data_IF_834350810529
#
_entry.id   IF_834350810529
#
_cell.length_a   1.000
_cell.length_b   1.000
_cell.length_c   1.000
_cell.angle_alpha   90.00
_cell.angle_beta   90.00
_cell.angle_gamma   90.00
#
_symmetry.space_group_name_H-M   'P 1'
#
loop_
_entity.id
_entity.type
_entity.pdbx_description
1 polymer ?
#
# COMPACT_ATOMS: atom_id res chain seq x y z
N UNK A 1 -9.79 -3.93 -0.55
CA UNK A 1 -8.33 -4.56 -1.12
C UNK A 1 -8.14 -5.25 0.20
N UNK A 2 -7.09 -6.79 -0.20
CA UNK A 2 -7.01 -7.99 0.95
C UNK A 2 -5.11 -7.87 0.96
N UNK A 3 -4.80 -7.26 1.99
CA UNK A 3 -3.19 -7.40 2.42
C UNK A 3 -2.88 -8.36 3.45
N UNK A 4 -2.16 -9.00 3.17
CA UNK A 4 -1.15 -9.91 3.75
C UNK A 4 0.50 -10.23 3.30
N UNK A 5 1.19 -10.09 4.56
CA UNK A 5 2.80 -10.80 4.33
C UNK A 5 2.89 -12.55 4.32
N UNK A 6 3.72 -13.05 3.57
CA UNK A 6 4.27 -13.79 3.75
C UNK A 6 5.53 -14.37 4.26
N UNK A 7 6.32 -13.33 4.97
CA UNK A 7 7.79 -13.67 5.71
C UNK A 7 7.46 -12.93 6.85
N UNK A 8 8.10 -11.30 6.92
CA UNK A 8 7.85 -10.83 8.10
C UNK A 8 7.39 -9.40 8.03
N UNK A 9 7.25 -8.57 8.81
CA UNK A 9 6.11 -7.71 9.32
C UNK A 9 6.70 -6.59 7.86
N UNK A 10 5.46 -6.08 7.25
CA UNK A 10 5.65 -4.95 6.24
C UNK A 10 4.72 -4.38 6.48
N UNK A 11 4.54 -2.73 6.02
CA UNK A 11 3.27 -1.71 6.15
C UNK A 11 2.72 -1.24 4.92
N UNK A 12 1.78 -1.35 4.55
CA UNK A 12 1.28 -0.47 3.18
C UNK A 12 0.68 0.69 3.62
N UNK A 13 1.38 1.49 3.06
CA UNK A 13 1.42 3.52 3.29
C UNK A 13 1.39 3.78 2.32
N UNK A 14 0.20 4.74 1.85
CA UNK A 14 -0.15 5.50 0.88
C UNK A 14 -0.65 6.68 1.15
N UNK A 15 -0.13 7.77 2.11
CA UNK A 15 -0.40 9.03 2.81
C UNK A 15 -1.57 9.91 2.13
N UNK A 16 -1.27 10.10 0.71
CA UNK A 16 -2.40 10.63 0.00
C UNK A 16 -3.64 9.99 -0.35
N UNK A 17 -3.89 8.88 -0.40
CA UNK A 17 -4.95 7.37 -0.81
C UNK A 17 -5.36 6.82 -0.10
N UNK A 18 -4.37 6.35 1.57
CA UNK A 18 -4.97 5.90 2.30
C UNK A 18 -4.38 6.25 3.53
N UNK A 19 -4.75 5.45 4.41
CA UNK A 19 -3.88 5.14 6.19
C UNK A 19 -2.33 4.38 5.81
N UNK A 20 -2.28 4.15 6.90
CA UNK A 20 -1.01 2.93 7.03
C UNK A 20 -1.56 1.61 7.62
N UNK A 21 -1.01 0.76 7.21
CA UNK A 21 -1.97 -0.57 8.04
C UNK A 21 -0.67 -1.44 8.04
N UNK A 22 -0.48 -2.25 8.67
CA UNK A 22 0.61 -3.62 8.97
C UNK A 22 0.03 -4.82 8.37
N UNK A 23 1.09 -5.32 7.77
CA UNK A 23 0.69 -6.81 7.07
C UNK A 23 1.76 -7.57 8.10
N UNK A 24 0.83 -8.28 9.04
CA UNK A 24 1.27 -8.94 9.88
C UNK A 24 1.41 -10.83 9.36
N UNK A 25 2.65 -11.78 9.47
CA UNK A 25 2.64 -13.15 8.37
C UNK A 25 1.01 -13.65 9.33
N UNK A 26 0.62 -14.54 8.67
CA UNK A 26 -0.42 -15.19 9.29
C UNK A 26 -1.51 -14.34 9.52
N UNK A 27 -1.93 -12.94 9.24
CA UNK A 27 -3.31 -12.48 9.62
C UNK A 27 -3.50 -12.15 7.92
N UNK A 28 -4.97 -11.71 7.71
CA UNK A 28 -5.29 -11.12 6.52
C UNK A 28 -6.40 -9.69 7.11
N UNK A 29 -5.07 -8.21 6.62
CA UNK A 29 -6.12 -7.38 6.70
C UNK A 29 -6.77 -6.81 5.52
N UNK A 30 -8.15 -6.07 5.51
CA UNK A 30 -8.73 -5.44 4.81
C UNK A 30 -8.85 -3.86 4.41
N UNK A 31 -8.34 -3.82 3.90
CA UNK A 31 -8.21 -2.14 3.38
C UNK A 31 -9.64 -2.06 2.44
N UNK A 32 -10.50 -0.52 3.17
CA UNK A 32 -11.42 0.07 2.11
C UNK A 32 -10.40 1.30 1.53
N UNK A 33 -10.42 1.36 0.15
CA UNK A 33 -9.99 2.53 -0.45
C UNK A 33 -10.69 3.72 -0.87
N UNK A 34 -10.94 4.67 -0.73
CA UNK A 34 -11.99 5.95 -1.43
C UNK A 34 -10.53 7.03 -1.87
N UNK A 35 -10.39 6.53 -3.10
CA UNK A 35 -9.41 8.04 -3.78
C UNK A 35 -9.83 9.42 -3.94
N UNK A 36 -9.61 10.44 -3.66
CA UNK A 36 -10.33 11.86 -3.62
C UNK A 36 -9.87 12.79 -4.65
N UNK A 37 -8.65 12.40 -5.16
CA UNK A 37 -8.03 12.74 -6.00
C UNK A 37 -7.04 12.07 -6.87
N UNK A 38 -7.36 12.08 -8.55
CA UNK A 38 -6.66 11.41 -9.72
C UNK A 38 -5.06 11.73 -9.72
N UNK A 39 -4.07 11.05 -9.96
CA UNK A 39 -3.00 11.38 -10.16
C UNK A 39 -2.36 10.03 -9.71
N UNK A 40 -0.58 10.35 -10.28
CA UNK A 40 0.24 9.76 -9.22
C UNK A 40 0.59 9.95 -7.75
N UNK A 41 0.62 8.66 -6.88
CA UNK A 41 0.79 8.62 -5.58
C UNK A 41 1.78 7.54 -5.21
N UNK A 42 3.26 8.20 -4.84
CA UNK A 42 3.83 7.19 -4.10
C UNK A 42 3.66 6.29 -2.54
N UNK A 43 3.99 5.27 -2.60
CA UNK A 43 4.00 4.26 -1.37
C UNK A 43 5.01 4.25 -1.39
N UNK A 44 5.06 3.67 0.01
CA UNK A 44 6.25 3.05 0.81
C UNK A 44 6.48 1.96 2.22
N UNK A 45 6.93 1.18 1.94
CA UNK A 45 7.16 0.36 3.16
C UNK A 45 7.43 0.94 4.63
N UNK A 46 6.76 0.97 5.31
CA UNK A 46 7.33 1.94 6.88
C UNK A 46 6.82 1.09 7.98
N UNK A 47 7.45 -0.25 8.14
CA UNK A 47 7.82 -1.15 9.00
C UNK A 47 9.06 -1.97 8.40
N UNK A 48 10.16 -1.56 9.54
CA UNK A 48 11.53 -1.76 8.88
C UNK A 48 11.29 -3.68 8.83
N UNK A 49 11.56 -4.28 7.77
CA UNK A 49 11.37 -5.71 6.70
C UNK A 49 12.72 -6.62 6.40
N UNK A 50 14.11 -5.41 7.01
CA UNK A 50 15.05 -6.33 7.01
C UNK A 50 16.20 -5.58 5.83
N UNK A 51 17.06 -5.77 4.97
CA UNK A 51 18.54 -4.58 4.56
C UNK A 51 17.74 -4.16 3.21
N UNK A 52 16.64 -5.07 2.39
CA UNK A 52 16.11 -4.37 1.11
C UNK A 52 15.07 -3.28 1.66
N UNK A 53 14.69 -3.03 2.84
CA UNK A 53 13.32 -2.24 3.36
C UNK A 53 13.13 -0.61 2.91
N UNK A 54 15.06 -0.32 2.44
CA UNK A 54 14.44 0.93 1.91
C UNK A 54 14.46 1.04 -0.04
N UNK A 55 14.42 -0.08 -0.53
CA UNK A 55 14.44 -0.01 -1.82
C UNK A 55 12.80 -0.76 -2.22
N UNK A 56 11.99 -1.25 -1.03
CA UNK A 56 10.70 -1.29 -0.96
C UNK A 56 9.22 -0.17 -1.24
N UNK A 57 9.80 0.73 -1.85
CA UNK A 57 8.83 1.82 -2.49
C UNK A 57 7.58 1.27 -4.10
N UNK A 58 7.01 1.82 -3.80
CA UNK A 58 5.99 1.81 -4.94
C UNK A 58 4.98 3.07 -5.66
N UNK A 59 4.63 2.56 -6.97
CA UNK A 59 3.39 3.86 -7.10
C UNK A 59 2.30 3.67 -7.25
N UNK A 60 0.87 4.21 -7.00
CA UNK A 60 -0.05 4.46 -6.91
C UNK A 60 -0.63 5.32 -7.97
N UNK A 61 -1.40 4.73 -9.27
CA UNK A 61 -2.53 5.51 -10.11
C UNK A 61 -3.71 5.25 -9.69
N UNK A 62 -4.29 6.51 -9.25
CA UNK A 62 -5.73 6.98 -9.42
C UNK A 62 -6.25 7.51 -10.59
N UNK A 63 -7.04 6.83 -11.38
CA UNK A 63 -7.40 7.09 -13.08
C UNK A 63 -9.69 7.68 -12.79
N UNK A 64 -9.58 8.30 -13.71
CA UNK A 64 -11.04 8.13 -13.97
C UNK A 64 -11.19 6.91 -14.25
N UNK A 65 -12.79 6.15 -13.81
CA UNK A 65 -13.17 5.10 -14.17
C UNK A 65 -13.13 5.00 -15.67
N UNK A 66 -13.53 5.41 -16.72
CA UNK A 66 -13.47 5.67 -17.66
C UNK A 66 -12.12 4.97 -18.39
N UNK A 67 -10.75 5.22 -18.48
CA UNK A 67 -9.65 5.31 -18.20
C UNK A 67 -9.49 3.83 -17.70
N UNK A 68 -9.89 3.38 -16.62
CA UNK A 68 -9.62 2.29 -15.64
C UNK A 68 -10.43 0.88 -15.98
N UNK A 69 -11.61 0.84 -16.57
CA UNK A 69 -12.14 0.01 -17.78
C UNK A 69 -11.67 -0.49 -19.24
#
# INVERSE_FOLDING_TARGET
MQLASADVIHSFWVPNVAGKIDMIPGRRNVVDLTPRRLGWFRGQCTEFCGAQHAHMAFDVKVDGQAAFD
#
